data_IF_660334010455
#
_entry.id   IF_660334010455
#
_cell.length_a   1.000
_cell.length_b   1.000
_cell.length_c   1.000
_cell.angle_alpha   90.00
_cell.angle_beta   90.00
_cell.angle_gamma   90.00
#
_symmetry.space_group_name_H-M   'P 1'
#
loop_
_entity.id
_entity.type
_entity.pdbx_description
1 polymer ?
#
# COMPACT_ATOMS: atom_id res chain seq x y z
N UNK A 1 -12.64 -1.79 -0.66
CA UNK A 1 -13.20 -1.96 -0.23
C UNK A 1 -13.27 -2.99 -1.72
N UNK A 2 -13.53 -4.46 -0.86
CA UNK A 2 -14.32 -5.22 -2.68
C UNK A 2 -15.47 -5.56 -3.11
N UNK A 3 -16.27 -5.20 -2.14
CA UNK A 3 -17.58 -4.86 -2.23
C UNK A 3 -17.72 -3.37 -2.55
N UNK A 4 -17.43 -2.62 -3.11
CA UNK A 4 -17.97 -1.24 -3.40
C UNK A 4 -18.91 -0.88 -2.95
N UNK A 5 -19.47 0.51 -2.65
CA UNK A 5 -20.96 0.91 -3.02
C UNK A 5 -20.64 1.67 -4.30
N UNK A 6 -21.13 1.42 -5.36
CA UNK A 6 -21.32 2.29 -6.33
C UNK A 6 -21.15 4.20 -6.27
N UNK A 7 -22.02 3.85 -5.80
CA UNK A 7 -22.92 5.50 -5.45
C UNK A 7 -21.99 5.84 -4.52
N UNK A 8 -21.75 5.37 -2.87
CA UNK A 8 -21.16 6.28 -2.01
C UNK A 8 -20.09 5.64 -1.92
N UNK A 9 -19.23 4.71 -2.45
CA UNK A 9 -18.05 5.17 -2.07
C UNK A 9 -17.08 6.08 -2.86
N UNK A 10 -16.13 6.15 -2.53
CA UNK A 10 -15.23 7.39 -2.64
C UNK A 10 -14.63 6.99 -4.36
N UNK A 11 -14.84 8.62 -5.39
CA UNK A 11 -15.06 7.91 -6.21
C UNK A 11 -15.82 7.59 -7.33
N UNK A 12 -17.29 7.14 -6.68
CA UNK A 12 -18.62 7.00 -7.09
C UNK A 12 -19.41 8.00 -7.46
N UNK A 13 -20.48 7.75 -7.99
CA UNK A 13 -21.60 8.64 -8.69
C UNK A 13 -21.56 9.60 -7.50
N UNK A 14 -22.01 9.52 -6.37
CA UNK A 14 -22.11 10.25 -4.97
C UNK A 14 -21.16 11.78 -5.72
N UNK A 15 -19.78 11.21 -6.07
CA UNK A 15 -18.87 12.15 -5.71
C UNK A 15 -18.79 13.39 -7.16
N UNK A 16 -19.14 12.72 -8.25
CA UNK A 16 -19.26 13.24 -9.08
C UNK A 16 -20.40 14.22 -9.13
N UNK A 17 -21.56 13.73 -8.54
CA UNK A 17 -22.73 14.77 -8.60
C UNK A 17 -22.52 15.71 -7.43
N UNK A 18 -21.93 15.11 -5.85
CA UNK A 18 -21.46 16.71 -5.46
C UNK A 18 -20.60 17.93 -5.94
N UNK A 19 -19.54 17.10 -6.82
CA UNK A 19 -18.86 18.24 -7.32
C UNK A 19 -19.65 18.87 -8.23
N UNK A 20 -20.45 18.59 -9.22
CA UNK A 20 -21.45 19.10 -10.41
C UNK A 20 -22.18 20.34 -9.33
N UNK A 21 -23.08 19.56 -8.69
CA UNK A 21 -23.95 20.50 -7.95
C UNK A 21 -23.49 21.84 -7.12
N UNK A 22 -22.25 21.65 -6.37
CA UNK A 22 -21.54 22.45 -5.81
C UNK A 22 -20.69 23.55 -6.84
N UNK A 23 -19.79 23.21 -8.27
CA UNK A 23 -19.41 23.73 -9.20
C UNK A 23 -21.19 24.68 -9.53
N UNK A 24 -21.74 23.79 -9.98
CA UNK A 24 -23.47 24.77 -10.91
C UNK A 24 -23.87 26.15 -10.34
N UNK A 25 -23.65 25.61 -8.78
CA UNK A 25 -24.03 26.67 -7.73
C UNK A 25 -22.83 27.35 -7.63
N UNK A 26 -21.84 27.61 -7.63
CA UNK A 26 -21.11 28.45 -7.25
C UNK A 26 -21.29 29.25 -8.44
N UNK A 27 -20.50 28.66 -9.75
CA UNK A 27 -20.56 29.59 -10.80
C UNK A 27 -22.09 29.81 -11.65
N UNK A 28 -22.90 29.77 -10.96
CA UNK A 28 -24.38 30.44 -11.59
C UNK A 28 -24.63 29.65 -12.68
N UNK A 29 -24.27 27.98 -12.73
CA UNK A 29 -24.64 27.74 -14.53
C UNK A 29 -25.92 26.33 -14.20
N UNK A 30 -26.12 26.26 -15.46
CA UNK A 30 -27.14 24.79 -15.02
C UNK A 30 -26.65 23.50 -15.91
N UNK A 31 -26.38 23.66 -17.13
CA UNK A 31 -25.31 22.87 -17.29
C UNK A 31 -23.92 22.07 -17.45
N UNK A 32 -23.35 21.03 -17.01
CA UNK A 32 -21.79 20.68 -16.73
C UNK A 32 -21.31 21.24 -17.92
N UNK A 33 -21.45 21.67 -19.36
CA UNK A 33 -20.34 21.94 -20.54
C UNK A 33 -20.65 23.41 -20.42
N UNK A 34 -20.89 24.60 -19.66
CA UNK A 34 -20.86 25.41 -19.01
C UNK A 34 -19.82 25.75 -18.25
N UNK A 35 -19.27 24.73 -17.26
CA UNK A 35 -18.07 24.92 -16.53
C UNK A 35 -16.93 24.80 -17.28
N UNK A 36 -17.17 24.35 -18.56
CA UNK A 36 -15.65 24.51 -19.67
C UNK A 36 -15.31 25.61 -19.84
N UNK A 37 -16.69 26.21 -20.39
CA UNK A 37 -16.82 27.73 -20.47
C UNK A 37 -15.77 28.57 -19.19
N UNK A 38 -16.14 28.26 -18.32
CA UNK A 38 -15.85 29.45 -17.22
C UNK A 38 -14.41 28.70 -16.67
N UNK A 39 -13.98 27.59 -17.54
CA UNK A 39 -12.38 27.29 -16.92
C UNK A 39 -12.55 26.36 -16.14
N UNK A 40 -13.57 26.05 -14.92
CA UNK A 40 -13.37 25.48 -13.59
C UNK A 40 -13.28 23.70 -14.38
N UNK A 41 -13.55 23.42 -15.74
CA UNK A 41 -13.08 21.89 -16.19
C UNK A 41 -12.37 21.92 -17.37
N UNK A 42 -11.56 21.45 -17.98
CA UNK A 42 -11.25 21.22 -19.49
C UNK A 42 -11.77 20.58 -20.11
N UNK A 43 -11.99 20.71 -21.40
CA UNK A 43 -12.86 19.72 -22.54
C UNK A 43 -12.46 18.35 -22.42
N UNK A 44 -11.41 17.68 -22.20
CA UNK A 44 -10.50 16.46 -22.12
C UNK A 44 -11.04 16.02 -20.75
N UNK A 45 -10.73 16.98 -19.58
CA UNK A 45 -11.60 16.28 -18.17
C UNK A 45 -13.38 16.06 -18.65
N UNK A 46 -13.42 17.24 -19.01
CA UNK A 46 -15.39 17.02 -19.07
C UNK A 46 -15.75 15.27 -19.87
N UNK A 47 -14.88 15.24 -21.05
CA UNK A 47 -15.28 14.04 -22.08
C UNK A 47 -14.86 12.66 -21.02
N UNK A 48 -14.07 13.02 -20.64
CA UNK A 48 -13.28 11.23 -19.75
C UNK A 48 -14.15 11.14 -18.11
N UNK A 49 -14.80 12.51 -17.21
CA UNK A 49 -15.98 12.33 -16.51
C UNK A 49 -17.05 11.77 -16.76
N UNK A 50 -17.43 12.84 -18.07
CA UNK A 50 -18.81 11.88 -18.99
C UNK A 50 -18.50 10.42 -19.02
N UNK A 51 -17.32 10.02 -19.43
CA UNK A 51 -16.90 8.65 -19.82
C UNK A 51 -16.87 7.69 -19.01
N UNK A 52 -16.72 8.16 -17.90
CA UNK A 52 -16.12 7.53 -16.13
C UNK A 52 -17.71 7.40 -15.17
N UNK A 53 -18.37 8.49 -15.70
CA UNK A 53 -19.63 8.06 -14.92
C UNK A 53 -20.84 7.17 -15.79
N UNK A 54 -20.85 7.71 -17.04
CA UNK A 54 -21.42 6.85 -17.78
C UNK A 54 -21.43 5.14 -17.50
N UNK A 55 -19.47 4.50 -17.27
CA UNK A 55 -19.67 3.51 -17.06
C UNK A 55 -20.48 3.22 -15.50
N UNK A 56 -20.05 4.16 -14.96
CA UNK A 56 -20.51 3.84 -13.52
C UNK A 56 -22.46 3.94 -12.85
N UNK A 57 -22.48 4.36 -14.62
CA UNK A 57 -24.20 3.88 -14.22
C UNK A 57 -24.87 2.92 -15.18
N UNK A 58 -24.14 2.27 -16.06
CA UNK A 58 -24.18 1.12 -16.67
C UNK A 58 -23.85 -0.38 -15.87
N UNK A 59 -22.50 0.09 -14.92
CA UNK A 59 -22.62 -0.89 -13.71
C UNK A 59 -23.67 -1.17 -12.58
N UNK A 60 -24.00 0.44 -12.49
CA UNK A 60 -25.24 0.71 -11.44
C UNK A 60 -26.88 -0.12 -12.13
N UNK A 61 -26.72 0.73 -13.10
CA UNK A 61 -28.12 -0.26 -13.58
C UNK A 61 -28.32 -1.82 -13.61
N UNK A 62 -27.11 -1.88 -14.49
CA UNK A 62 -26.98 -3.87 -14.32
C UNK A 62 -27.03 -4.47 -12.95
N UNK A 63 -26.97 -3.87 -12.00
CA UNK A 63 -26.56 -4.62 -10.30
C UNK A 63 -28.07 -4.48 -9.92
N UNK A 64 -28.65 -3.05 -10.33
CA UNK A 64 -30.34 -3.23 -9.80
C UNK A 64 -31.15 -4.53 -10.53
N UNK A 65 -30.50 -4.56 -11.92
CA UNK A 65 -31.38 -5.89 -12.80
C UNK A 65 -30.90 -6.81 -12.22
N UNK A 66 -29.70 -7.24 -11.72
CA UNK A 66 -29.57 -9.09 -11.28
C UNK A 66 -29.82 -8.84 -9.96
N UNK A 67 -30.49 -7.71 -8.97
CA UNK A 67 -30.20 -7.73 -7.82
C UNK A 67 -32.11 -7.35 -7.45
N UNK A 68 -32.80 -7.37 -8.65
CA UNK A 68 -34.41 -6.87 -8.60
C UNK A 68 -34.43 -5.99 -7.75
N UNK A 69 -33.49 -5.61 -7.18
CA UNK A 69 -33.70 -3.72 -6.24
C UNK A 69 -33.11 -3.03 -6.35
N UNK A 70 -33.02 -1.48 -5.67
CA UNK A 70 -32.19 -0.78 -5.64
C UNK A 70 -31.05 -1.63 -4.87
N UNK A 71 -29.89 -2.04 -5.31
CA UNK A 71 -28.91 -2.64 -4.57
C UNK A 71 -27.81 -1.53 -5.56
N UNK A 72 -27.17 -1.49 -4.39
CA UNK A 72 -25.86 -0.22 -4.49
C UNK A 72 -24.25 -0.81 -4.30
N UNK A 73 -24.53 -1.92 -3.33
CA UNK A 73 -23.13 -2.78 -3.16
C UNK A 73 -22.85 -3.63 -4.16
N UNK A 74 -21.51 -3.36 -4.88
CA UNK A 74 -21.35 -4.16 -5.89
C UNK A 74 -20.82 -5.80 -5.19
N UNK A 75 -21.55 -6.79 -4.47
CA UNK A 75 -21.46 -7.63 -3.94
C UNK A 75 -20.62 -8.98 -4.60
N UNK A 76 -19.66 -10.15 -4.26
CA UNK A 76 -19.31 -10.78 -4.93
C UNK A 76 -19.91 -11.49 -5.77
N UNK A 77 -21.04 -11.90 -5.56
CA UNK A 77 -22.01 -12.76 -6.11
C UNK A 77 -22.67 -12.04 -7.26
N UNK A 78 -22.67 -10.72 -7.04
CA UNK A 78 -23.25 -10.08 -8.57
C UNK A 78 -22.29 -9.53 -9.02
N UNK A 79 -20.60 -9.63 -9.24
CA UNK A 79 -19.82 -9.35 -9.71
C UNK A 79 -19.18 -10.30 -10.98
N UNK A 80 -19.64 -11.71 -10.96
CA UNK A 80 -19.58 -12.53 -11.79
C UNK A 80 -20.45 -12.30 -13.00
N UNK A 81 -22.01 -12.20 -12.65
CA UNK A 81 -22.78 -12.37 -13.40
C UNK A 81 -22.80 -10.87 -14.17
N UNK A 82 -22.56 -9.77 -13.37
CA UNK A 82 -22.53 -8.65 -14.26
C UNK A 82 -21.34 -8.18 -14.94
N UNK A 83 -20.40 -9.00 -14.59
CA UNK A 83 -19.07 -8.66 -15.71
C UNK A 83 -19.36 -9.61 -16.79
N UNK A 84 -20.01 -10.80 -16.78
CA UNK A 84 -20.80 -10.94 -18.44
C UNK A 84 -21.59 -10.50 -18.63
N UNK A 85 -22.42 -9.75 -17.85
CA UNK A 85 -23.72 -9.00 -19.18
C UNK A 85 -22.81 -8.08 -19.63
N UNK A 86 -21.63 -7.19 -18.96
CA UNK A 86 -21.11 -6.27 -19.64
C UNK A 86 -20.04 -6.58 -20.53
N UNK A 87 -20.00 -7.83 -21.03
CA UNK A 87 -18.83 -8.28 -21.81
C UNK A 87 -17.78 -8.78 -21.67
N UNK A 88 -17.64 -8.99 -20.31
CA UNK A 88 -15.98 -9.50 -19.91
C UNK A 88 -16.07 -11.05 -19.74
N UNK A 89 -15.17 -11.43 -20.41
CA UNK A 89 -15.05 -13.06 -20.43
C UNK A 89 -13.76 -13.28 -20.28
N UNK A 90 -13.87 -14.67 -19.80
CA UNK A 90 -12.82 -15.33 -19.00
C UNK A 90 -11.91 -15.78 -20.07
N UNK A 91 -10.18 -15.22 -20.05
CA UNK A 91 -9.09 -15.72 -20.65
C UNK A 91 -8.39 -16.46 -20.07
N UNK A 92 -7.33 -17.20 -21.18
CA UNK A 92 -6.00 -17.70 -20.30
C UNK A 92 -5.46 -16.99 -19.13
N UNK A 93 -5.57 -17.27 -18.04
CA UNK A 93 -4.52 -16.52 -16.80
C UNK A 93 -5.44 -15.09 -16.19
N UNK A 94 -6.47 -14.69 -17.01
CA UNK A 94 -6.98 -13.96 -16.01
C UNK A 94 -8.69 -14.31 -16.00
N UNK A 95 -9.83 -14.22 -14.64
CA UNK A 95 -11.21 -14.01 -15.11
C UNK A 95 -11.63 -13.14 -15.31
N UNK A 96 -13.01 -12.71 -16.28
CA UNK A 96 -13.69 -12.16 -16.84
C UNK A 96 -14.31 -10.32 -15.90
N UNK A 97 -14.42 -11.33 -14.51
CA UNK A 97 -14.54 -10.34 -13.76
C UNK A 97 -13.38 -9.42 -12.80
N UNK A 98 -12.25 -10.50 -13.09
CA UNK A 98 -11.15 -9.61 -12.47
C UNK A 98 -10.84 -8.03 -13.77
N UNK A 99 -11.29 -8.67 -14.71
CA UNK A 99 -10.90 -7.27 -15.75
C UNK A 99 -11.83 -6.17 -15.44
N UNK A 100 -12.93 -6.83 -15.66
CA UNK A 100 -14.48 -6.00 -15.39
C UNK A 100 -14.08 -5.09 -13.68
N UNK A 101 -13.76 -5.62 -12.77
CA UNK A 101 -13.20 -5.07 -11.76
C UNK A 101 -12.31 -4.69 -11.86
N UNK A 102 -11.06 -4.61 -12.37
CA UNK A 102 -10.12 -4.08 -12.81
C UNK A 102 -10.62 -2.52 -13.56
N UNK A 103 -11.50 -2.54 -14.69
CA UNK A 103 -11.93 -1.33 -15.37
C UNK A 103 -12.73 -0.53 -14.20
N UNK A 104 -13.42 -1.21 -13.25
CA UNK A 104 -14.06 -0.70 -12.12
C UNK A 104 -13.27 0.26 -10.98
N UNK A 105 -12.27 -0.25 -10.66
CA UNK A 105 -11.60 0.87 -9.77
C UNK A 105 -10.65 1.62 -10.69
N UNK A 106 -9.92 1.21 -11.63
CA UNK A 106 -9.66 2.39 -12.57
C UNK A 106 -10.25 3.10 -13.26
N UNK A 107 -11.55 3.21 -13.13
CA UNK A 107 -12.71 4.14 -13.36
C UNK A 107 -12.92 5.38 -11.86
N UNK A 108 -13.12 4.65 -10.80
CA UNK A 108 -13.14 5.19 -9.66
C UNK A 108 -11.87 6.11 -9.40
N UNK A 109 -10.49 5.79 -9.50
CA UNK A 109 -9.29 5.80 -9.64
C UNK A 109 -8.95 7.01 -10.35
N UNK A 110 -9.68 7.11 -11.79
CA UNK A 110 -9.69 8.46 -12.64
C UNK A 110 -10.52 9.29 -12.16
N UNK A 111 -11.57 9.45 -11.88
CA UNK A 111 -13.14 9.88 -11.08
C UNK A 111 -12.29 10.74 -9.47
N UNK A 112 -11.40 10.04 -8.53
CA UNK A 112 -10.75 10.70 -7.94
C UNK A 112 -9.74 11.82 -7.66
N UNK A 113 -9.20 11.38 -8.71
CA UNK A 113 -7.61 12.08 -9.00
C UNK A 113 -8.47 13.01 -10.00
N UNK A 114 -9.86 13.38 -10.52
CA UNK A 114 -10.47 14.70 -11.03
C UNK A 114 -11.20 15.38 -9.42
N UNK A 115 -11.69 14.56 -9.18
CA UNK A 115 -11.69 15.26 -7.79
C UNK A 115 -11.00 16.08 -6.95
N UNK A 116 -9.99 15.95 -6.83
CA UNK A 116 -8.52 16.25 -6.18
C UNK A 116 -8.50 17.62 -6.35
N UNK A 117 -8.50 17.83 -7.86
CA UNK A 117 -8.43 18.95 -8.82
C UNK A 117 -9.43 20.19 -8.66
N UNK A 118 -10.74 19.25 -8.81
CA UNK A 118 -11.79 20.29 -8.57
C UNK A 118 -12.39 20.65 -7.46
N UNK A 119 -11.81 19.82 -5.86
CA UNK A 119 -11.85 20.25 -4.90
C UNK A 119 -11.09 21.23 -4.36
N UNK A 120 -9.82 20.95 -4.95
CA UNK A 120 -8.49 22.46 -4.52
C UNK A 120 -8.93 23.26 -5.72
N UNK A 121 -9.64 23.55 -6.33
CA UNK A 121 -9.99 24.72 -7.20
C UNK A 121 -11.32 25.27 -6.91
N UNK A 122 -12.16 24.58 -5.89
CA UNK A 122 -13.17 25.47 -5.17
C UNK A 122 -12.60 26.12 -4.17
N UNK A 123 -11.74 25.33 -3.28
CA UNK A 123 -10.79 25.54 -2.17
C UNK A 123 -10.14 27.08 -2.45
N UNK A 124 -9.53 26.95 -3.35
CA UNK A 124 -9.14 28.43 -3.72
C UNK A 124 -9.93 29.56 -4.31
N UNK A 125 -10.78 29.40 -5.02
CA UNK A 125 -12.00 30.12 -5.43
C UNK A 125 -13.06 30.68 -4.02
N UNK A 126 -12.92 30.11 -3.30
CA UNK A 126 -13.88 30.38 -2.47
C UNK A 126 -13.40 30.47 -0.84
N UNK A 127 -12.33 30.13 -0.58
CA UNK A 127 -11.68 30.41 0.91
C UNK A 127 -10.39 31.27 0.86
N UNK A 128 -9.32 31.07 -0.63
CA UNK A 128 -8.38 32.16 -0.55
C UNK A 128 -8.06 33.69 -1.22
N UNK A 129 -9.27 33.54 -2.20
CA UNK A 129 -9.33 34.72 -2.63
C UNK A 129 -8.78 36.03 -2.51
N UNK A 130 -9.17 35.81 -0.64
CA UNK A 130 -9.34 37.36 -0.07
C UNK A 130 -7.82 36.84 1.49
N UNK A 131 -6.59 36.17 1.54
CA UNK A 131 -5.71 35.65 2.11
C UNK A 131 -4.91 37.24 1.80
N UNK A 132 -3.20 37.49 2.36
CA UNK A 132 -2.55 38.08 2.16
C UNK A 132 -1.73 36.98 1.58
N UNK A 133 -1.42 37.55 0.20
CA UNK A 133 -0.55 36.13 -0.72
C UNK A 133 0.90 36.58 -0.30
N UNK A 134 1.38 35.26 0.91
CA UNK A 134 2.41 35.15 0.89
C UNK A 134 3.02 34.07 0.17
N UNK A 135 4.11 34.45 -0.64
CA UNK A 135 4.72 33.49 -1.63
C UNK A 135 6.10 33.72 -1.06
N UNK A 136 6.20 32.09 -0.88
CA UNK A 136 8.20 31.93 -0.68
C UNK A 136 8.31 31.22 -1.85
N UNK A 137 9.66 31.25 -2.28
CA UNK A 137 10.10 30.40 -3.17
C UNK A 137 11.12 28.86 -2.34
N UNK A 138 10.63 27.99 -2.98
CA UNK A 138 11.05 26.53 -2.99
C UNK A 138 12.75 26.51 -3.62
N UNK A 139 12.09 26.53 -5.12
CA UNK A 139 13.54 26.02 -5.74
C UNK A 139 13.33 26.78 -6.92
N UNK A 140 14.22 26.44 -8.45
CA UNK A 140 14.16 27.63 -9.77
C UNK A 140 13.04 27.07 -10.18
N UNK A 141 11.98 25.93 -9.89
CA UNK A 141 10.83 25.51 -10.38
C UNK A 141 9.27 25.77 -9.50
N UNK A 142 9.37 25.61 -8.30
CA UNK A 142 8.74 25.68 -7.64
C UNK A 142 8.24 27.19 -6.48
N UNK A 143 7.27 27.72 -6.46
CA UNK A 143 6.86 28.27 -4.76
C UNK A 143 6.01 28.15 -3.69
N UNK A 144 5.94 28.18 -3.00
CA UNK A 144 4.42 27.97 -2.13
C UNK A 144 3.59 29.98 -1.72
N UNK A 145 2.24 29.28 -2.49
CA UNK A 145 1.33 30.09 -2.10
C UNK A 145 0.21 30.17 -1.33
N UNK A 146 0.04 30.79 -0.33
CA UNK A 146 -0.61 30.60 0.35
C UNK A 146 -0.88 28.89 0.61
N UNK A 147 0.32 28.68 1.65
CA UNK A 147 0.67 27.63 1.84
C UNK A 147 -0.06 26.30 0.88
N UNK A 148 -0.14 26.73 -0.27
CA UNK A 148 -0.20 25.65 -1.36
C UNK A 148 0.83 25.37 -2.15
N UNK A 149 1.84 24.67 -2.67
CA UNK A 149 2.65 24.19 -4.04
C UNK A 149 2.51 24.50 -5.30
N UNK A 150 3.18 25.35 -5.82
CA UNK A 150 2.33 26.17 -7.05
C UNK A 150 4.31 25.99 -7.98
N UNK A 151 3.87 25.70 -9.16
CA UNK A 151 4.68 25.94 -10.50
C UNK A 151 4.73 27.40 -11.01
N UNK A 152 6.46 27.83 -11.10
CA UNK A 152 6.31 28.91 -11.27
C UNK A 152 5.73 29.42 -12.72
N UNK A 153 5.77 28.34 -13.90
CA UNK A 153 5.59 28.95 -15.13
C UNK A 153 3.96 26.97 -15.72
N UNK A 154 3.13 27.59 -16.39
CA UNK A 154 2.22 26.79 -16.80
C UNK A 154 3.37 25.84 -17.42
N UNK A 155 4.39 25.86 -18.47
CA UNK A 155 5.21 25.03 -19.38
C UNK A 155 6.58 24.73 -17.95
N UNK A 156 6.24 24.27 -16.84
CA UNK A 156 7.37 23.86 -16.08
C UNK A 156 7.52 22.86 -16.24
N UNK A 157 7.13 21.80 -16.43
CA UNK A 157 6.69 20.34 -16.59
C UNK A 157 7.32 19.93 -18.04
N UNK A 158 7.34 20.72 -19.17
CA UNK A 158 7.42 20.71 -20.41
C UNK A 158 9.06 20.67 -20.45
N UNK A 159 9.80 21.91 -19.45
CA UNK A 159 10.74 21.93 -19.73
C UNK A 159 11.90 21.65 -18.64
N UNK A 160 10.62 21.09 -17.31
CA UNK A 160 11.64 20.23 -16.38
C UNK A 160 11.07 19.31 -16.07
N UNK A 161 10.89 18.20 -16.85
CA UNK A 161 10.00 16.89 -16.48
C UNK A 161 10.16 16.12 -15.27
N UNK A 162 11.42 16.56 -14.76
CA UNK A 162 12.05 16.03 -13.12
C UNK A 162 10.95 16.74 -12.01
N UNK A 163 10.12 17.85 -12.56
CA UNK A 163 9.62 18.47 -11.40
C UNK A 163 8.63 17.57 -11.37
N UNK A 164 8.56 16.32 -12.19
CA UNK A 164 6.82 15.19 -11.74
C UNK A 164 6.92 14.70 -10.14
N UNK A 165 8.43 14.12 -10.32
CA UNK A 165 8.71 13.75 -8.94
C UNK A 165 9.14 14.41 -7.45
N UNK A 166 10.03 15.97 -7.92
CA UNK A 166 10.95 16.33 -7.26
C UNK A 166 9.31 17.47 -6.55
N UNK A 167 7.98 17.89 -7.07
CA UNK A 167 7.10 18.31 -6.47
C UNK A 167 6.66 17.30 -5.19
N UNK A 168 6.76 16.06 -5.29
CA UNK A 168 6.20 15.29 -4.29
C UNK A 168 7.32 14.89 -3.03
N UNK A 169 8.90 14.95 -3.62
CA UNK A 169 9.37 15.03 -2.62
C UNK A 169 9.64 16.41 -1.57
N UNK A 170 9.87 17.66 -2.40
CA UNK A 170 8.89 18.42 -1.86
C UNK A 170 8.14 18.77 -0.47
N UNK A 171 6.87 18.10 -1.16
CA UNK A 171 5.81 17.64 -0.06
C UNK A 171 6.27 16.66 1.09
N UNK A 172 6.97 16.06 0.60
CA UNK A 172 7.67 14.64 1.83
C UNK A 172 8.36 15.63 2.90
N UNK A 173 9.49 16.66 2.43
CA UNK A 173 10.11 17.22 3.00
C UNK A 173 9.90 18.37 3.90
N UNK A 174 8.33 18.78 3.67
CA UNK A 174 8.24 20.24 4.02
C UNK A 174 6.59 19.74 4.59
N UNK A 175 6.59 19.34 6.13
CA UNK A 175 5.34 19.74 6.78
C UNK A 175 4.19 20.39 6.51
N UNK A 176 4.87 21.80 6.71
CA UNK A 176 4.45 22.96 6.42
C UNK A 176 3.60 23.37 5.18
N UNK A 177 3.76 22.54 3.93
CA UNK A 177 2.82 23.00 3.02
C UNK A 177 1.55 21.71 2.89
N UNK A 178 0.34 22.24 2.60
CA UNK A 178 -0.71 21.95 2.82
C UNK A 178 -1.18 20.90 1.71
N UNK A 179 -0.81 21.63 0.25
CA UNK A 179 -0.98 20.91 -0.55
C UNK A 179 -0.34 21.36 -1.84
N UNK A 180 -1.47 20.91 -3.03
CA UNK A 180 -1.05 21.31 -4.40
C UNK A 180 -1.89 22.21 -4.20
N UNK A 181 -1.63 23.47 -5.58
CA UNK A 181 -2.67 24.36 -6.43
C UNK A 181 -3.44 23.30 -7.23
N UNK A 182 -4.70 23.93 -8.05
CA UNK A 182 -5.28 23.40 -8.78
C UNK A 182 -4.79 23.23 -9.88
N UNK A 183 -4.40 24.06 -10.52
CA UNK A 183 -3.43 24.55 -11.47
C UNK A 183 -2.12 23.55 -12.18
N UNK A 184 -1.50 23.30 -10.90
CA UNK A 184 -0.23 22.27 -10.86
C UNK A 184 -0.76 21.16 -10.96
N UNK A 185 -1.78 20.54 -10.26
CA UNK A 185 -2.27 19.12 -10.32
C UNK A 185 -2.59 18.80 -11.60
N UNK A 186 -2.98 19.78 -12.52
CA UNK A 186 -3.81 19.62 -14.17
C UNK A 186 -2.38 19.35 -14.75
N UNK A 187 -1.35 20.06 -14.39
CA UNK A 187 -0.43 20.44 -15.04
C UNK A 187 0.39 19.10 -14.83
N UNK A 188 0.49 18.29 -13.92
CA UNK A 188 0.96 16.93 -13.44
C UNK A 188 0.47 16.25 -14.14
N UNK A 189 -1.02 15.73 -14.14
CA UNK A 189 -1.99 14.91 -14.74
C UNK A 189 -1.88 14.81 -16.03
N UNK A 190 -1.58 16.23 -17.18
CA UNK A 190 -1.61 16.71 -18.45
C UNK A 190 -0.25 16.15 -19.17
N UNK A 191 1.22 16.47 -17.85
CA UNK A 191 2.46 15.71 -18.19
C UNK A 191 2.61 14.26 -17.60
N UNK A 192 2.24 13.56 -17.74
CA UNK A 192 2.34 11.84 -17.16
C UNK A 192 2.47 11.88 -18.65
N UNK A 193 2.59 11.52 -19.78
CA UNK A 193 3.40 11.59 -20.85
C UNK A 193 4.57 11.28 -21.07
N UNK A 194 5.39 12.17 -20.55
CA UNK A 194 6.41 12.94 -20.34
C UNK A 194 7.45 11.82 -19.49
N UNK A 195 6.64 10.73 -18.63
CA UNK A 195 7.35 9.84 -17.78
C UNK A 195 7.60 8.41 -19.04
N UNK A 196 8.53 8.68 -19.77
CA UNK A 196 8.82 7.68 -20.54
C UNK A 196 10.24 6.88 -20.18
N UNK A 197 10.90 6.11 -20.89
CA UNK A 197 11.76 4.88 -20.86
C UNK A 197 13.40 6.25 -20.33
N UNK A 198 13.56 7.18 -21.23
CA UNK A 198 14.30 8.11 -20.95
C UNK A 198 14.26 8.72 -19.61
N UNK A 199 12.82 9.29 -19.20
CA UNK A 199 12.66 9.92 -18.21
C UNK A 199 13.57 9.09 -16.91
N UNK A 200 12.66 7.52 -16.50
CA UNK A 200 12.87 6.05 -15.66
C UNK A 200 14.50 6.32 -15.84
N UNK A 201 15.21 6.42 -16.86
CA UNK A 201 17.16 5.94 -17.11
C UNK A 201 17.23 7.11 -16.24
N UNK A 202 16.74 8.45 -16.62
CA UNK A 202 17.55 9.25 -15.53
C UNK A 202 18.07 9.71 -14.73
N UNK A 203 19.32 9.86 -13.80
CA UNK A 203 20.31 9.77 -12.42
C UNK A 203 19.48 10.84 -11.33
N UNK A 204 19.02 11.91 -11.96
CA UNK A 204 18.22 12.80 -11.36
C UNK A 204 17.01 12.51 -10.86
N UNK A 205 15.94 11.91 -11.66
CA UNK A 205 15.17 11.39 -11.46
C UNK A 205 14.99 9.95 -10.15
N UNK A 206 16.15 9.13 -10.64
CA UNK A 206 15.90 7.97 -9.70
C UNK A 206 16.54 8.41 -8.63
N UNK A 207 17.35 8.95 -7.97
CA UNK A 207 18.11 9.75 -6.81
C UNK A 207 16.50 10.31 -6.21
N UNK A 208 15.77 11.54 -6.98
CA UNK A 208 14.70 12.01 -6.39
C UNK A 208 13.87 10.74 -5.85
N UNK A 209 13.36 9.84 -6.71
CA UNK A 209 12.68 8.84 -6.31
C UNK A 209 12.83 8.01 -4.89
N UNK A 210 14.50 7.37 -5.13
CA UNK A 210 14.75 7.19 -3.60
C UNK A 210 15.39 8.25 -2.41
N UNK A 211 15.18 9.38 -2.57
CA UNK A 211 14.85 10.42 -1.56
C UNK A 211 13.80 10.73 -1.20
N UNK A 212 13.18 10.69 -2.07
CA UNK A 212 11.39 10.50 -1.60
C UNK A 212 10.67 9.27 -0.59
N UNK A 213 11.40 8.22 -0.76
CA UNK A 213 11.00 6.97 -0.44
C UNK A 213 11.54 6.59 1.05
N UNK A 214 12.80 8.02 1.62
CA UNK A 214 13.25 8.41 2.48
C UNK A 214 12.30 9.38 3.18
N UNK A 215 11.55 10.15 2.17
CA UNK A 215 10.89 11.31 3.04
C UNK A 215 10.50 11.20 4.42
N UNK A 216 10.98 12.42 5.07
CA UNK A 216 10.23 12.14 6.77
C UNK A 216 8.78 12.02 6.72
N UNK A 217 7.93 12.89 6.37
CA UNK A 217 6.94 13.38 6.10
C UNK A 217 5.77 12.90 5.27
N UNK A 218 4.61 12.43 5.51
CA UNK A 218 3.70 11.80 4.93
C UNK A 218 3.91 10.87 3.17
N UNK A 219 4.99 10.01 3.56
CA UNK A 219 5.13 9.14 2.23
C UNK A 219 4.32 8.93 1.85
N UNK A 220 3.38 7.86 2.53
CA UNK A 220 2.30 7.11 2.07
C UNK A 220 1.16 8.01 1.38
N UNK A 221 0.86 9.29 1.74
CA UNK A 221 0.32 9.80 1.65
C UNK A 221 0.82 10.88 -0.15
N UNK A 222 2.23 10.90 -0.49
CA UNK A 222 2.52 11.42 -1.59
C UNK A 222 2.45 9.77 -2.39
N UNK A 223 2.53 8.97 -2.45
CA UNK A 223 2.61 7.80 -2.93
C UNK A 223 1.05 7.69 -3.23
N UNK A 224 0.30 8.03 -2.68
CA UNK A 224 -1.34 7.84 -3.17
C UNK A 224 -1.46 9.11 -4.13
N UNK A 225 -1.33 9.87 -3.72
CA UNK A 225 -1.24 11.49 -4.81
C UNK A 225 -0.42 10.83 -6.10
N UNK A 226 0.70 10.24 -6.13
CA UNK A 226 1.54 9.52 -7.13
C UNK A 226 0.59 8.69 -8.15
N UNK A 227 -0.30 8.12 -7.10
CA UNK A 227 -0.97 6.58 -7.89
C UNK A 227 -2.69 7.68 -8.64
N UNK A 228 -3.26 8.46 -7.66
CA UNK A 228 -4.13 9.08 -8.18
C UNK A 228 -3.89 10.10 -9.59
N UNK A 229 -2.34 11.15 -9.55
CA UNK A 229 -1.95 11.33 -10.86
C UNK A 229 -1.59 10.32 -11.72
N UNK A 230 -1.37 9.05 -11.74
CA UNK A 230 -1.10 8.95 -12.85
C UNK A 230 0.08 8.47 -13.05
N UNK A 231 0.89 9.10 -11.68
CA UNK A 231 2.55 9.18 -11.57
C UNK A 231 3.38 7.98 -11.62
N UNK A 232 3.05 7.51 -10.60
CA UNK A 232 3.32 6.05 -9.76
C UNK A 232 3.55 5.28 -10.71
N UNK A 233 2.38 4.68 -11.67
CA UNK A 233 2.56 3.55 -12.45
C UNK A 233 3.12 3.53 -13.86
N UNK A 234 3.69 5.32 -14.00
CA UNK A 234 4.09 5.48 -15.16
C UNK A 234 5.73 5.71 -14.67
N UNK A 235 6.13 5.58 -13.73
CA UNK A 235 7.49 5.73 -13.21
C UNK A 235 7.78 4.30 -13.10
N UNK A 236 6.90 2.90 -12.52
CA UNK A 236 7.06 1.91 -12.11
C UNK A 236 6.19 1.21 -12.90
N UNK A 237 6.54 0.93 -14.12
CA UNK A 237 5.60 0.19 -15.11
C UNK A 237 5.33 -1.18 -14.83
N UNK A 238 5.52 -1.86 -13.83
CA UNK A 238 5.17 -3.05 -12.73
C UNK A 238 4.04 -2.77 -12.00
N UNK A 239 4.79 -1.67 -11.33
CA UNK A 239 3.04 -0.64 -10.30
C UNK A 239 2.12 -0.49 -11.17
N UNK A 240 1.78 -0.18 -12.37
CA UNK A 240 0.51 0.26 -13.46
C UNK A 240 0.27 -0.98 -13.60
N UNK A 241 0.60 -2.19 -14.08
CA UNK A 241 -0.41 -3.50 -14.12
C UNK A 241 -0.56 -3.74 -13.14
N UNK A 242 -0.49 -3.54 -11.98
CA UNK A 242 -1.68 -3.92 -10.30
C UNK A 242 -2.70 -2.48 -10.60
N UNK A 243 -2.28 -1.86 -10.89
CA UNK A 243 -3.41 -0.46 -10.88
C UNK A 243 -4.92 -1.20 -10.87
N UNK A 244 -5.61 -1.19 -9.87
CA UNK A 244 -7.21 -1.26 -9.87
C UNK A 244 -7.46 -2.78 -9.81
N UNK A 245 -6.03 -3.82 -9.97
CA UNK A 245 -6.35 -5.17 -10.04
C UNK A 245 -6.27 -5.62 -8.40
N UNK A 246 -8.06 -6.87 -8.76
CA UNK A 246 -8.11 -7.31 -7.69
C UNK A 246 -7.86 -8.68 -7.85
N UNK A 247 -8.02 -9.36 -7.14
CA UNK A 247 -7.59 -11.23 -6.77
C UNK A 247 -9.37 -10.96 -5.96
N UNK A 248 -9.77 -12.24 -7.35
CA UNK A 248 -11.01 -12.34 -6.78
C UNK A 248 -11.36 -13.67 -5.62
N UNK A 249 -10.67 -13.17 -4.01
CA UNK A 249 -10.56 -14.23 -2.95
C UNK A 249 -11.68 -13.48 -1.95
N UNK A 250 -11.44 -14.05 -0.94
CA UNK A 250 -12.16 -13.71 0.47
C UNK A 250 -11.44 -12.86 1.46
N UNK A 251 -10.15 -13.18 1.22
CA UNK A 251 -9.18 -12.90 2.30
C UNK A 251 -8.53 -11.24 2.32
N UNK A 252 -8.63 -10.41 0.69
CA UNK A 252 -8.45 -9.84 0.42
C UNK A 252 -9.79 -8.36 0.47
N UNK A 253 -9.03 -7.28 1.12
CA UNK A 253 -10.38 -6.35 1.20
C UNK A 253 -10.03 -5.39 0.02
N UNK A 254 -8.65 -5.18 -0.69
CA UNK A 254 -8.45 -4.08 -0.97
C UNK A 254 -7.96 -4.52 -2.44
N UNK A 255 -7.97 -3.52 -3.61
CA UNK A 255 -6.99 -3.88 -5.11
C UNK A 255 -5.65 -3.85 -4.30
N UNK A 256 -4.91 -4.85 -5.12
CA UNK A 256 -3.36 -5.02 -5.22
C UNK A 256 -2.42 -3.41 -4.92
N UNK A 257 -2.94 -2.67 -5.54
CA UNK A 257 -2.24 -0.96 -5.64
C UNK A 257 -2.64 -0.70 -3.84
N UNK A 258 -3.80 -0.70 -3.91
CA UNK A 258 -4.46 -0.05 -2.55
C UNK A 258 -3.63 -0.68 -1.08
N UNK A 259 -3.87 -1.84 -1.50
CA UNK A 259 -2.76 -2.72 -0.53
C UNK A 259 -1.75 -2.81 -0.34
N UNK A 260 -0.76 -2.58 -1.18
CA UNK A 260 0.43 -2.14 -1.19
C UNK A 260 0.66 -1.05 -0.64
N UNK A 261 -0.23 0.20 -1.12
CA UNK A 261 -0.08 1.53 -0.21
C UNK A 261 -0.39 1.95 0.70
N UNK A 262 -1.82 0.63 1.73
CA UNK A 262 -1.59 0.15 3.02
C UNK A 262 -0.62 -0.15 3.66
N UNK A 263 -0.23 -0.86 3.22
CA UNK A 263 1.16 -1.93 3.67
C UNK A 263 2.23 -0.68 4.22
N UNK A 264 2.51 0.03 2.99
CA UNK A 264 3.70 1.06 3.19
C UNK A 264 3.08 2.22 4.94
N UNK A 265 1.88 2.45 4.90
CA UNK A 265 1.24 3.08 5.53
C UNK A 265 1.66 2.99 6.97
N UNK A 266 0.87 1.55 6.75
CA UNK A 266 0.89 1.10 8.22
C UNK A 266 2.69 0.90 8.73
N UNK A 267 3.39 0.52 7.93
CA UNK A 267 4.71 0.64 8.51
C UNK A 267 5.35 2.13 8.56
N UNK A 268 5.03 2.76 7.87
CA UNK A 268 5.60 4.09 8.60
C UNK A 268 4.68 4.62 9.94
N UNK A 269 3.24 4.18 10.33
CA UNK A 269 2.47 4.40 11.33
C UNK A 269 3.41 4.04 12.38
N UNK A 270 4.33 2.94 12.37
CA UNK A 270 5.13 1.96 13.69
C UNK A 270 6.04 3.00 13.98
N UNK A 271 6.68 4.44 13.09
CA UNK A 271 7.28 5.09 13.97
C UNK A 271 6.81 6.15 15.06
N UNK A 272 5.13 6.05 15.06
CA UNK A 272 4.36 7.02 15.61
C UNK A 272 4.34 6.13 17.37
N UNK A 273 4.58 7.03 18.20
CA UNK A 273 4.61 6.73 19.48
C UNK A 273 3.08 6.19 20.29
N UNK A 274 1.95 6.11 19.52
CA UNK A 274 0.76 5.14 20.06
C UNK A 274 0.99 4.20 19.19
N UNK A 275 1.48 3.71 18.11
CA UNK A 275 1.68 2.79 17.79
C UNK A 275 2.77 1.78 18.38
N UNK A 276 3.90 2.44 19.15
CA UNK A 276 4.70 1.71 19.91
C UNK A 276 3.43 0.75 21.45
N UNK A 277 2.26 1.40 21.17
CA UNK A 277 1.66 0.81 22.72
C UNK A 277 0.95 -0.36 22.04
N UNK A 278 0.92 -1.01 20.80
CA UNK A 278 -0.43 -1.79 20.63
C UNK A 278 0.88 -2.23 19.47
N UNK A 279 1.83 -2.27 18.92
CA UNK A 279 3.22 -3.32 18.33
C UNK A 279 4.51 -2.69 19.01
N UNK A 280 4.91 -3.28 20.10
CA UNK A 280 5.87 -2.63 20.63
C UNK A 280 7.34 -3.19 20.23
N UNK A 281 7.36 -3.85 19.19
CA UNK A 281 8.16 -4.85 18.79
C UNK A 281 8.85 -4.33 17.50
N UNK A 282 7.76 -4.19 16.47
CA UNK A 282 7.83 -3.58 15.62
C UNK A 282 7.82 -2.07 15.50
N UNK A 283 7.76 -1.58 16.27
CA UNK A 283 7.89 -0.38 16.55
C UNK A 283 9.09 0.00 16.57
N UNK A 284 9.68 -0.46 17.91
CA UNK A 284 11.07 -0.48 18.19
C UNK A 284 11.94 -0.83 16.87
N UNK A 285 11.87 -1.91 16.02
CA UNK A 285 12.31 -2.21 15.54
C UNK A 285 12.55 -1.05 14.16
N UNK A 286 11.87 -0.89 13.80
CA UNK A 286 11.40 0.26 12.72
C UNK A 286 12.45 1.19 13.02
N UNK A 287 12.04 1.85 14.13
CA UNK A 287 12.62 2.98 14.70
C UNK A 287 14.27 2.93 14.70
N UNK A 288 14.69 1.54 14.39
CA UNK A 288 16.20 1.54 14.76
C UNK A 288 16.79 0.47 13.46
N UNK A 289 15.95 0.72 12.59
CA UNK A 289 16.53 0.25 11.01
C UNK A 289 17.59 1.23 10.25
N UNK A 290 18.33 0.65 10.26
CA UNK A 290 19.65 1.68 9.45
C UNK A 290 19.11 2.15 8.03
N UNK A 291 18.39 1.56 6.82
CA UNK A 291 17.98 1.55 5.71
C UNK A 291 16.14 1.24 5.79
N UNK A 292 15.45 2.35 6.44
CA UNK A 292 14.07 1.80 6.39
C UNK A 292 13.61 2.03 4.46
N UNK A 293 14.07 2.65 3.92
CA UNK A 293 13.67 2.82 2.50
C UNK A 293 14.08 1.07 1.73
N UNK A 294 14.57 -0.04 2.33
CA UNK A 294 15.04 -1.03 1.59
C UNK A 294 13.39 -2.04 2.21
N UNK A 295 12.70 -1.48 3.02
CA UNK A 295 11.63 -1.57 3.92
C UNK A 295 10.42 -1.42 3.12
N UNK A 296 10.60 -0.54 2.99
CA UNK A 296 9.15 0.31 2.06
C UNK A 296 9.25 -0.19 0.62
N UNK A 297 10.77 -0.32 -0.30
CA UNK A 297 10.98 -1.15 -1.09
C UNK A 297 9.98 -2.51 -1.29
N UNK A 298 10.57 -2.94 -0.22
CA UNK A 298 10.32 -4.51 -0.45
C UNK A 298 8.88 -4.44 -0.12
N UNK A 299 8.24 -3.50 0.62
CA UNK A 299 6.60 -3.39 0.87
C UNK A 299 5.75 -2.91 -0.63
N UNK A 300 6.72 -1.86 -1.63
CA UNK A 300 6.29 -1.92 -2.87
C UNK A 300 6.06 -2.70 -3.75
N UNK A 301 6.73 -3.90 -3.43
CA UNK A 301 7.11 -5.28 -4.61
C UNK A 301 6.46 -6.23 -4.15
N UNK A 302 6.29 -6.65 -2.92
CA UNK A 302 5.89 -7.59 -2.49
C UNK A 302 4.94 -8.47 -3.36
N UNK A 303 3.92 -7.75 -3.61
CA UNK A 303 2.85 -8.22 -4.26
C UNK A 303 2.39 -8.13 -6.03
N UNK A 304 3.66 -7.22 -6.32
CA UNK A 304 3.57 -6.36 -7.46
C UNK A 304 3.55 -7.31 -9.03
N UNK A 305 3.75 -8.42 -8.79
CA UNK A 305 3.36 -9.76 -9.53
C UNK A 305 2.10 -10.24 -9.51
N UNK A 306 1.23 -9.97 -8.78
CA UNK A 306 -0.21 -11.00 -8.36
C UNK A 306 -0.63 -10.82 -9.96
N UNK A 307 -1.28 -11.52 -10.29
CA UNK A 307 -2.33 -12.23 -11.18
C UNK A 307 -1.40 -11.97 -12.65
N UNK A 308 0.00 -11.86 -12.94
CA UNK A 308 0.74 -12.24 -14.21
C UNK A 308 0.98 -14.20 -14.15
N UNK A 309 0.28 -15.17 -13.62
CA UNK A 309 0.54 -16.16 -13.59
C UNK A 309 1.77 -16.90 -12.74
N UNK A 310 1.66 -18.03 -12.36
CA UNK A 310 2.77 -18.55 -11.64
C UNK A 310 2.84 -18.02 -10.13
N UNK A 311 4.12 -18.22 -9.70
CA UNK A 311 4.38 -17.66 -8.31
C UNK A 311 5.19 -16.00 -8.21
N UNK A 312 4.12 -15.53 -7.67
CA UNK A 312 4.10 -14.14 -7.73
C UNK A 312 5.62 -13.67 -6.83
N UNK A 313 5.75 -14.32 -6.04
CA UNK A 313 7.10 -14.00 -5.35
C UNK A 313 8.26 -13.86 -5.41
N UNK A 314 8.29 -15.09 -6.59
CA UNK A 314 9.67 -14.76 -7.38
C UNK A 314 9.60 -14.19 -8.05
N UNK A 315 8.17 -13.70 -8.80
CA UNK A 315 8.31 -12.79 -10.62
C UNK A 315 8.41 -11.46 -9.51
N UNK A 316 8.18 -11.25 -8.27
CA UNK A 316 8.18 -9.95 -8.01
C UNK A 316 10.16 -9.98 -7.35
N UNK A 317 10.39 -10.94 -6.94
CA UNK A 317 11.57 -10.83 -6.38
C UNK A 317 12.45 -10.55 -7.84
N UNK A 318 12.36 -10.62 -9.00
CA UNK A 318 13.17 -10.58 -10.37
C UNK A 318 12.49 -8.96 -10.55
N UNK A 319 11.67 -8.31 -10.48
CA UNK A 319 11.49 -7.03 -10.71
C UNK A 319 12.04 -5.95 -9.34
N UNK A 320 12.34 -6.53 -8.33
CA UNK A 320 12.89 -5.64 -7.54
C UNK A 320 14.21 -6.05 -7.40
N UNK A 321 15.08 -6.89 -7.94
CA UNK A 321 16.31 -6.73 -8.86
C UNK A 321 16.67 -5.53 -9.67
N UNK A 322 15.50 -5.74 -10.78
CA UNK A 322 15.88 -5.06 -12.18
C UNK A 322 15.44 -3.41 -11.57
N UNK A 323 14.61 -3.43 -10.56
CA UNK A 323 14.23 -1.89 -9.96
C UNK A 323 15.70 -1.40 -9.15
N UNK A 324 16.13 -2.51 -8.37
CA UNK A 324 17.51 -2.31 -7.32
C UNK A 324 19.11 -1.65 -8.27
N UNK A 325 18.95 -2.85 -9.40
CA UNK A 325 19.83 -2.38 -10.16
C UNK A 325 19.70 -0.74 -11.11
N UNK A 326 18.42 -0.60 -11.71
CA UNK A 326 18.05 0.43 -11.97
C UNK A 326 18.57 1.65 -11.28
N UNK A 327 18.05 1.49 -9.64
CA UNK A 327 18.44 2.63 -8.66
C UNK A 327 19.88 2.34 -7.79
N UNK A 328 20.38 1.80 -8.14
CA UNK A 328 21.48 1.60 -7.78
C UNK A 328 22.08 1.36 -6.76
N UNK A 329 21.32 0.62 -6.45
CA UNK A 329 20.99 -0.36 -4.93
C UNK A 329 22.78 -1.12 -4.66
N UNK A 330 23.60 -0.98 -3.88
CA UNK A 330 24.67 -2.04 -3.82
C UNK A 330 24.03 -3.16 -3.35
N UNK A 331 24.68 -4.49 -3.39
CA UNK A 331 24.44 -5.54 -3.68
C UNK A 331 24.11 -6.55 -2.89
N UNK A 332 24.39 -6.11 -1.54
CA UNK A 332 23.84 -6.65 -0.10
C UNK A 332 22.58 -5.98 -0.11
N UNK A 333 21.93 -4.57 -0.46
CA UNK A 333 20.85 -4.35 -0.36
C UNK A 333 19.64 -5.35 -1.04
N UNK A 334 20.62 -4.98 -2.28
CA UNK A 334 19.42 -5.48 -3.69
C UNK A 334 19.36 -7.36 -3.15
N UNK A 335 20.36 -8.27 -2.23
CA UNK A 335 19.99 -9.19 -2.05
C UNK A 335 18.54 -9.32 -1.25
N UNK A 336 18.55 -8.02 0.04
CA UNK A 336 18.02 -8.44 1.17
C UNK A 336 16.78 -8.01 0.67
N UNK A 337 16.52 -7.11 -0.28
CA UNK A 337 14.94 -6.91 -1.10
C UNK A 337 14.51 -7.68 -1.15
N UNK A 338 15.50 -8.59 -2.47
CA UNK A 338 14.77 -9.59 -2.95
C UNK A 338 14.70 -10.84 -2.51
N UNK A 339 15.58 -11.09 -1.45
CA UNK A 339 15.02 -11.80 -0.41
C UNK A 339 13.59 -11.79 0.17
N UNK A 340 13.54 -10.76 0.82
CA UNK A 340 12.16 -10.18 1.43
C UNK A 340 10.86 -10.90 0.69
N UNK A 341 10.79 -9.67 -0.55
CA UNK A 341 10.00 -10.14 -1.60
C UNK A 341 9.85 -11.45 -1.93
N UNK A 342 10.64 -12.38 -1.99
CA UNK A 342 10.88 -13.51 -2.68
C UNK A 342 10.00 -14.36 -1.19
N UNK A 343 10.29 -14.13 0.11
CA UNK A 343 10.09 -14.74 1.06
C UNK A 343 8.96 -14.32 2.02
N UNK A 344 8.12 -12.90 1.71
CA UNK A 344 7.49 -12.06 2.53
C UNK A 344 6.17 -13.05 2.99
N UNK A 345 5.70 -14.11 2.77
CA UNK A 345 4.65 -15.05 3.38
C UNK A 345 5.07 -16.05 4.03
N UNK A 346 6.46 -15.98 4.34
CA UNK A 346 7.07 -17.42 5.13
C UNK A 346 6.79 -17.36 6.90
N UNK A 347 6.69 -15.88 7.40
CA UNK A 347 6.70 -15.99 8.45
C UNK A 347 5.45 -15.92 8.82
N UNK A 348 4.27 -15.21 8.33
CA UNK A 348 2.74 -15.67 8.21
C UNK A 348 2.74 -17.27 8.24
N UNK A 349 3.32 -18.03 7.19
CA UNK A 349 2.51 -19.36 6.92
C UNK A 349 3.66 -20.20 8.30
N UNK A 350 4.45 -19.90 9.03
CA UNK A 350 5.07 -20.96 9.57
C UNK A 350 4.29 -20.11 10.82
N UNK A 351 4.23 -19.18 11.59
CA UNK A 351 3.40 -18.98 12.73
C UNK A 351 1.84 -19.53 13.14
N UNK A 352 1.33 -19.62 11.75
CA UNK A 352 -0.24 -19.81 11.82
C UNK A 352 -0.35 -21.31 11.22
N UNK A 353 0.95 -22.05 10.90
CA UNK A 353 0.19 -23.36 10.57
C UNK A 353 1.14 -24.09 10.71
N UNK A 354 2.58 -24.09 11.34
CA UNK A 354 3.57 -24.82 12.03
C UNK A 354 3.35 -24.83 13.94
N UNK A 355 4.12 -25.97 14.42
CA UNK A 355 4.17 -26.04 16.02
C UNK A 355 5.16 -24.95 16.21
N UNK A 356 4.91 -23.72 16.59
CA UNK A 356 6.23 -22.87 16.97
C UNK A 356 6.68 -23.29 18.19
N UNK A 357 6.04 -23.94 18.94
CA UNK A 357 6.91 -24.96 19.81
C UNK A 357 7.69 -25.83 20.04
N UNK A 358 7.51 -26.47 18.52
CA UNK A 358 8.71 -27.50 18.42
C UNK A 358 9.97 -26.78 17.97
N UNK A 359 11.17 -27.25 18.60
CA UNK A 359 12.58 -26.32 18.41
C UNK A 359 12.88 -26.57 16.83
N UNK A 360 12.41 -27.72 15.92
CA UNK A 360 13.18 -28.13 14.73
C UNK A 360 12.20 -26.95 13.78
N UNK A 361 11.18 -26.72 14.32
CA UNK A 361 10.35 -25.64 13.39
C UNK A 361 10.72 -24.39 13.49
N UNK A 362 11.64 -23.96 14.61
CA UNK A 362 12.40 -22.72 14.89
C UNK A 362 13.52 -22.90 14.13
N UNK A 363 14.07 -23.66 14.16
CA UNK A 363 15.31 -24.24 13.72
C UNK A 363 15.79 -23.98 12.35
N UNK A 364 14.67 -24.69 11.28
CA UNK A 364 14.23 -24.67 10.26
C UNK A 364 14.09 -22.88 9.81
N UNK A 365 13.02 -22.50 10.52
CA UNK A 365 12.74 -20.92 10.34
C UNK A 365 14.02 -20.08 9.92
N UNK A 366 14.38 -20.13 11.22
CA UNK A 366 16.19 -19.91 11.80
C UNK A 366 17.03 -19.73 10.30
N UNK A 367 17.18 -21.00 10.04
CA UNK A 367 18.18 -21.09 9.06
C UNK A 367 17.81 -21.08 7.16
N UNK A 368 16.41 -20.60 7.20
CA UNK A 368 15.96 -19.86 6.01
C UNK A 368 16.15 -18.51 6.30
N UNK A 369 16.05 -17.74 7.25
CA UNK A 369 15.97 -16.45 7.29
C UNK A 369 17.32 -16.22 7.23
N UNK A 370 18.25 -16.92 8.07
CA UNK A 370 19.79 -16.92 8.36
C UNK A 370 20.48 -15.64 8.86
N UNK A 371 19.68 -14.29 9.24
CA UNK A 371 20.42 -13.23 9.96
C UNK A 371 19.01 -12.53 10.69
N UNK A 372 19.64 -11.80 11.92
CA UNK A 372 18.69 -11.01 12.29
C UNK A 372 18.50 -9.69 11.53
N UNK A 373 18.98 -9.23 10.52
CA UNK A 373 18.92 -8.07 9.66
C UNK A 373 17.58 -8.51 8.87
N UNK A 374 17.43 -9.93 8.74
CA UNK A 374 16.75 -10.36 7.45
C UNK A 374 15.02 -10.54 8.50
N UNK A 375 15.60 -11.36 9.66
CA UNK A 375 14.61 -11.39 10.41
C UNK A 375 13.49 -9.92 10.76
N UNK A 376 14.23 -9.14 11.13
CA UNK A 376 14.00 -7.85 11.58
C UNK A 376 12.90 -7.45 10.29
N UNK A 377 13.63 -7.40 9.24
CA UNK A 377 12.90 -6.35 8.31
C UNK A 377 11.45 -7.82 7.89
N UNK A 378 11.55 -8.79 7.69
CA UNK A 378 10.46 -9.37 7.56
C UNK A 378 9.66 -9.86 8.38
N UNK A 379 9.88 -9.71 9.80
CA UNK A 379 8.79 -9.31 11.06
C UNK A 379 8.02 -8.01 10.44
N UNK A 380 8.49 -6.58 10.64
CA UNK A 380 7.66 -5.39 10.07
C UNK A 380 7.13 -5.29 9.08
N UNK A 381 7.66 -6.42 7.67
CA UNK A 381 6.58 -6.38 6.70
C UNK A 381 5.77 -7.14 6.91
N UNK A 382 5.62 -8.42 7.52
CA UNK A 382 5.01 -9.11 7.79
C UNK A 382 3.38 -8.78 8.68
N UNK A 383 3.89 -7.96 9.58
CA UNK A 383 3.35 -6.89 10.29
C UNK A 383 2.11 -6.18 9.91
N UNK A 384 3.07 -5.07 8.87
CA UNK A 384 2.26 -4.22 7.96
C UNK A 384 1.57 -4.68 6.93
N UNK A 385 1.75 -5.91 6.11
CA UNK A 385 1.09 -6.91 5.38
C UNK A 385 -0.38 -7.32 5.83
N UNK A 386 -0.37 -7.85 6.91
CA UNK A 386 -1.46 -9.02 7.51
C UNK A 386 -2.42 -7.30 7.65
N UNK A 387 -1.88 -6.21 8.82
CA UNK A 387 -2.71 -4.98 8.93
C UNK A 387 -3.53 -4.23 7.83
N UNK A 388 -2.95 -4.57 6.43
CA UNK A 388 -3.33 -3.60 5.45
C UNK A 388 -4.13 -4.55 4.94
N UNK A 389 -4.00 -6.18 4.73
CA UNK A 389 -5.16 -6.93 4.13
C UNK A 389 -6.28 -6.82 4.53
N UNK A 390 -6.54 -6.57 5.89
CA UNK A 390 -7.92 -6.79 6.52
C UNK A 390 -7.88 -6.33 7.66
N UNK A 391 -8.08 -4.78 8.25
CA UNK A 391 -7.97 -4.92 9.88
C UNK A 391 -8.78 -5.54 10.68
N UNK A 392 -9.48 -6.54 10.54
CA UNK A 392 -10.33 -7.36 11.07
C UNK A 392 -9.81 -8.77 11.52
N UNK A 393 -8.86 -8.47 10.67
CA UNK A 393 -7.82 -9.74 10.51
C UNK A 393 -6.52 -10.19 11.58
N UNK A 394 -6.41 -9.49 12.01
CA UNK A 394 -5.50 -8.82 13.18
C UNK A 394 -5.90 -9.20 14.76
N UNK A 395 -5.86 -9.94 15.20
CA UNK A 395 -5.72 -10.38 16.57
C UNK A 395 -4.91 -10.23 17.39
N UNK A 396 -4.90 -10.29 18.56
CA UNK A 396 -3.70 -10.44 19.25
C UNK A 396 -3.00 -11.93 20.00
N UNK A 397 -4.38 -12.72 19.21
CA UNK A 397 -3.89 -14.08 19.13
C UNK A 397 -2.70 -14.11 17.93
N UNK A 398 -3.16 -13.75 16.62
CA UNK A 398 -2.06 -13.71 15.75
C UNK A 398 -0.79 -13.08 16.19
N UNK A 399 -0.94 -11.71 16.47
CA UNK A 399 -0.02 -10.80 17.20
C UNK A 399 0.94 -11.56 18.07
N UNK A 400 0.31 -12.60 19.30
CA UNK A 400 1.46 -13.15 20.01
C UNK A 400 1.80 -14.24 19.32
N UNK A 401 1.60 -15.26 18.26
CA UNK A 401 2.37 -16.26 17.15
C UNK A 401 3.23 -15.56 16.28
N UNK A 402 3.16 -14.42 16.35
CA UNK A 402 4.36 -13.91 15.14
C UNK A 402 5.31 -13.12 16.38
N UNK A 403 4.81 -12.58 17.00
CA UNK A 403 5.85 -12.21 18.22
C UNK A 403 6.59 -13.57 19.19
N UNK A 404 6.16 -14.51 19.28
CA UNK A 404 7.06 -15.67 20.03
C UNK A 404 7.50 -15.85 18.77
N UNK A 405 7.32 -16.18 17.26
CA UNK A 405 8.29 -16.63 16.79
C UNK A 405 8.89 -16.06 16.39
N UNK A 406 9.37 -14.62 15.89
CA UNK A 406 10.11 -13.91 16.19
C UNK A 406 11.13 -14.15 16.98
N UNK A 407 10.82 -14.06 18.42
CA UNK A 407 11.92 -13.96 19.62
C UNK A 407 12.45 -15.49 19.75
N UNK A 408 11.61 -16.38 19.41
CA UNK A 408 12.02 -17.62 19.33
C UNK A 408 13.44 -18.03 18.20
N UNK A 409 13.43 -17.38 17.58
CA UNK A 409 14.22 -17.21 16.30
C UNK A 409 15.43 -16.51 16.21
N UNK A 410 14.90 -15.32 17.05
CA UNK A 410 16.30 -14.21 17.45
C UNK A 410 16.96 -15.02 18.28
N UNK A 411 16.54 -15.91 19.48
CA UNK A 411 16.89 -16.69 19.91
C UNK A 411 18.20 -17.79 19.47
N UNK A 412 17.75 -18.37 18.66
CA UNK A 412 18.37 -19.06 17.80
C UNK A 412 19.45 -18.67 17.27
N UNK A 413 19.26 -17.70 16.41
CA UNK A 413 20.68 -16.92 15.45
C UNK A 413 21.50 -16.29 16.20
N UNK A 414 20.89 -15.90 17.61
CA UNK A 414 22.26 -15.51 18.73
C UNK A 414 23.05 -16.60 18.97
N UNK A 415 22.56 -17.61 19.36
CA UNK A 415 23.02 -18.98 19.53
C UNK A 415 24.31 -19.39 18.60
N UNK A 416 23.68 -19.56 17.57
CA UNK A 416 24.42 -19.64 16.42
C UNK A 416 23.90 -21.10 15.96
N UNK A 417 23.61 -21.08 14.54
CA UNK A 417 22.85 -22.23 13.46
C UNK A 417 23.40 -23.89 13.57
N UNK A 418 25.09 -23.55 14.30
CA UNK A 418 25.55 -24.99 14.18
C UNK A 418 25.77 -25.50 15.46
N UNK A 419 24.88 -25.08 16.18
CA UNK A 419 24.41 -25.76 17.73
C UNK A 419 23.03 -26.78 17.59
N UNK A 420 23.17 -28.38 17.84
CA UNK A 420 22.72 -29.23 17.75
C UNK A 420 21.54 -28.94 18.54
N UNK A 421 20.03 -28.85 18.48
CA UNK A 421 18.94 -28.50 19.72
C UNK A 421 19.00 -30.11 20.15
N UNK A 422 19.58 -29.76 21.23
CA UNK A 422 19.29 -31.19 22.52
C UNK A 422 17.76 -30.55 23.30
N UNK A 423 17.16 -31.96 22.50
CA UNK A 423 15.95 -31.97 22.85
C UNK A 423 15.29 -32.60 24.35
N UNK A 424 16.19 -33.15 24.90
CA UNK A 424 16.26 -33.48 26.43
C UNK A 424 16.79 -32.05 27.18
N UNK A 425 17.65 -31.35 27.05
CA UNK A 425 17.71 -29.97 27.52
C UNK A 425 17.09 -28.92 27.88
N UNK A 426 15.84 -29.00 26.10
CA UNK A 426 14.67 -28.28 26.22
C UNK A 426 13.59 -28.70 27.02
N UNK A 427 13.21 -30.13 26.68
CA UNK A 427 12.07 -30.84 27.19
C UNK A 427 12.82 -30.56 29.30
N UNK A 428 13.59 -30.51 29.72
CA UNK A 428 14.35 -30.10 30.98
C UNK A 428 14.21 -29.01 31.72
N UNK A 429 14.29 -27.95 30.63
CA UNK A 429 14.25 -26.23 31.20
C UNK A 429 12.61 -26.22 30.99
N UNK A 430 11.87 -26.98 30.25
CA UNK A 430 10.19 -26.51 30.15
C UNK A 430 9.52 -26.94 31.08
N UNK A 431 9.93 -28.62 31.93
CA UNK A 431 10.00 -29.11 32.74
C UNK A 431 10.33 -28.17 34.48
N UNK A 432 11.71 -27.82 34.22
CA UNK A 432 11.88 -26.49 35.08
C UNK A 432 11.25 -25.27 35.13
N UNK A 433 10.59 -24.55 34.17
CA UNK A 433 9.64 -23.88 34.40
C UNK A 433 8.14 -23.80 34.88
N UNK A 434 7.51 -25.10 34.10
CA UNK A 434 6.66 -25.74 34.36
C UNK A 434 6.50 -25.95 36.39
N UNK A 435 7.77 -26.89 36.84
CA UNK A 435 8.05 -26.86 38.35
C UNK A 435 7.44 -25.74 38.74
N UNK A 436 8.64 -24.86 38.53
CA UNK A 436 8.37 -23.37 39.12
C UNK A 436 7.25 -22.83 39.34
N UNK A 437 6.54 -22.77 38.11
CA UNK A 437 4.91 -21.93 38.35
C UNK A 437 3.91 -22.74 39.08
N UNK A 438 4.38 -23.91 39.23
CA UNK A 438 3.28 -25.21 40.34
C UNK A 438 3.22 -25.41 41.69
N UNK A 439 4.96 -24.62 41.89
CA UNK A 439 5.46 -24.13 42.96
C UNK A 439 4.50 -22.85 43.66
N UNK A 440 4.41 -21.90 42.58
CA UNK A 440 3.54 -20.81 43.07
C UNK A 440 2.03 -21.06 43.25
N UNK A 441 1.56 -22.11 42.88
CA UNK A 441 0.35 -21.94 43.02
C UNK A 441 0.38 -23.24 44.03
N UNK A 442 1.09 -23.66 45.00
CA UNK A 442 1.19 -24.51 45.83
C UNK A 442 0.78 -26.25 45.33
N UNK A 443 1.36 -26.40 44.36
CA UNK A 443 1.12 -27.92 43.75
C UNK A 443 2.60 -28.50 43.94
N UNK A 444 2.42 -29.80 44.16
CA UNK A 444 3.70 -30.69 44.72
C UNK A 444 4.12 -31.08 43.67
N UNK A 445 5.68 -31.04 43.42
CA UNK A 445 6.40 -31.28 42.53
C UNK A 445 6.03 -32.86 41.61
N UNK A 446 5.90 -33.66 42.44
CA UNK A 446 5.42 -35.29 42.52
C UNK A 446 4.31 -35.55 41.74
N UNK A 447 3.21 -34.52 41.91
CA UNK A 447 2.21 -34.35 41.14
C UNK A 447 2.37 -33.83 39.81
N UNK A 448 3.05 -33.28 39.58
CA UNK A 448 3.84 -32.66 38.16
C UNK A 448 4.41 -34.00 37.78
N UNK A 449 5.22 -34.58 38.01
CA UNK A 449 6.44 -35.78 37.89
C UNK A 449 5.86 -37.15 37.13
N UNK A 450 4.60 -37.35 38.13
CA UNK A 450 3.24 -38.37 37.60
C UNK A 450 2.52 -38.25 36.11
N UNK A 451 2.46 -36.36 36.21
CA UNK A 451 1.77 -36.16 34.74
C UNK A 451 2.69 -36.55 33.73
N UNK A 452 3.99 -35.84 34.15
CA UNK A 452 4.89 -35.97 32.85
C UNK A 452 5.62 -37.51 32.73
N UNK A 453 5.13 -38.13 33.22
CA UNK A 453 5.47 -40.02 33.02
C UNK A 453 4.26 -40.38 32.15
N UNK A 454 2.79 -40.03 32.48
CA UNK A 454 2.09 -40.05 31.48
C UNK A 454 2.01 -39.60 29.87
N UNK A 455 2.50 -38.44 30.27
CA UNK A 455 2.37 -37.81 29.07
C UNK A 455 3.83 -37.77 28.15
N UNK A 456 4.82 -38.85 28.28
CA UNK A 456 6.07 -38.84 27.29
C UNK A 456 6.44 -37.86 27.47
N UNK A 457 7.68 -38.15 26.51
CA UNK A 457 8.99 -36.85 25.49
C UNK A 457 8.48 -36.38 24.60
N UNK A 458 7.00 -36.02 24.47
CA UNK A 458 6.30 -35.30 23.43
C UNK A 458 6.10 -33.89 23.47
#
# INVERSE_FOLDING_TARGET
NLEPNVKDAPGGLRDVQLIDWTAKRHFNVTRRSQLVEKGFLLQHEYLKLYADEEFLWKVRYGLHLIADRAEERLLFDHQRTLAKMLGYEDMMGKLGVEKFMQKYYQTVLSIRGLNDVLHQHLDEAIYRDNKTKHNSQISEHFFVRDGLLDTISHDTFRFYPTGLIEIFVILGENNEIEGIRASTIRQIRHSTHLIDANFRADAKNRKLFMRLLNAPYRLSFQLNRMNRYGILGKYLPEFGKIVGQMQHDLFHIYPVDVHTLEVIKNIRRLARPEMAKQFPIPSHIFKNLAKPELLIISALYHDIAKGRGGDHSSLGAEDVADFSKRHELQENETKLVRWLVKNHLIMSFVSQREDISDPQVIHRFAEQVGDQMHLDYLYVLTVGDINATNPNLWTEWKGSLLQNLYMQTKKALERGLGIPIDKSRWSQNAKNVISKKLLEHDIAIEQAEKIWGDIGDE
#
